data_IF_304843113368
#
_entry.id   IF_304843113368
#
_cell.length_a   1.000
_cell.length_b   1.000
_cell.length_c   1.000
_cell.angle_alpha   90.00
_cell.angle_beta   90.00
_cell.angle_gamma   90.00
#
_symmetry.space_group_name_H-M   'P 1'
#
loop_
_entity.id
_entity.type
_entity.pdbx_description
1 polymer ?
#
# COMPACT_ATOMS: atom_id res chain seq x y z
N UNK A 1 63.74 40.59 -43.17
CA UNK A 1 62.52 40.69 -42.91
C UNK A 1 61.65 39.33 -43.10
N UNK A 2 61.07 38.73 -42.36
CA UNK A 2 60.54 37.18 -42.84
C UNK A 2 59.19 37.16 -42.06
N UNK A 3 57.79 37.27 -43.19
CA UNK A 3 56.80 37.65 -42.42
C UNK A 3 56.30 35.97 -42.05
N UNK A 4 55.95 35.82 -40.89
CA UNK A 4 55.42 34.55 -40.78
C UNK A 4 53.93 34.36 -40.55
N UNK A 5 53.38 33.91 -42.00
CA UNK A 5 51.91 33.01 -41.79
C UNK A 5 51.57 32.57 -40.85
N UNK A 6 50.29 33.17 -40.17
CA UNK A 6 49.78 32.90 -39.22
C UNK A 6 48.36 31.89 -40.11
N UNK A 7 48.59 30.19 -39.94
CA UNK A 7 47.14 29.76 -40.01
C UNK A 7 46.68 29.74 -38.90
N UNK A 8 45.32 30.11 -39.16
CA UNK A 8 44.10 30.28 -38.65
C UNK A 8 43.75 29.02 -38.73
N UNK A 9 43.97 27.88 -37.50
CA UNK A 9 42.93 26.28 -37.25
C UNK A 9 41.14 26.93 -37.04
N UNK A 10 40.54 26.33 -37.75
CA UNK A 10 39.24 26.45 -37.67
C UNK A 10 38.77 26.19 -36.08
N UNK A 11 37.90 26.61 -35.08
CA UNK A 11 37.81 25.95 -34.15
C UNK A 11 36.55 24.56 -33.99
N UNK A 12 37.68 24.03 -33.33
CA UNK A 12 36.86 22.35 -33.54
C UNK A 12 35.89 22.57 -32.74
N UNK A 13 34.82 21.95 -33.09
CA UNK A 13 33.51 21.25 -32.39
C UNK A 13 33.65 20.14 -31.87
N UNK A 14 34.52 20.53 -30.87
CA UNK A 14 34.18 19.35 -29.69
C UNK A 14 33.13 18.97 -29.29
N UNK A 15 32.27 18.63 -30.24
CA UNK A 15 30.94 17.72 -29.98
C UNK A 15 31.26 16.32 -28.77
N UNK A 16 31.12 16.91 -27.92
CA UNK A 16 30.85 15.97 -26.71
C UNK A 16 29.55 15.22 -26.87
N UNK A 17 29.95 13.77 -26.62
CA UNK A 17 29.21 12.36 -26.99
C UNK A 17 28.24 13.13 -25.93
N UNK A 18 26.67 13.58 -25.83
CA UNK A 18 25.84 13.68 -25.27
C UNK A 18 25.22 12.33 -24.64
N UNK A 19 26.03 11.30 -24.51
CA UNK A 19 25.67 9.84 -24.60
C UNK A 19 25.24 9.19 -23.50
N UNK A 20 26.47 9.16 -22.33
CA UNK A 20 26.85 7.69 -21.59
C UNK A 20 26.20 8.02 -20.31
N UNK A 21 26.84 9.68 -19.60
CA UNK A 21 26.91 9.87 -18.48
C UNK A 21 25.75 10.34 -18.02
N UNK A 22 24.79 11.15 -18.67
CA UNK A 22 23.38 11.29 -18.18
C UNK A 22 22.49 10.07 -17.89
N UNK A 23 22.83 8.73 -18.71
CA UNK A 23 21.65 7.50 -18.62
C UNK A 23 21.99 7.15 -17.61
N UNK A 24 23.70 6.83 -16.72
CA UNK A 24 23.83 6.10 -15.96
C UNK A 24 22.99 7.00 -14.73
N UNK A 25 23.59 7.93 -14.49
CA UNK A 25 23.20 8.71 -13.47
C UNK A 25 21.50 8.81 -13.57
N UNK A 26 20.90 9.07 -14.45
CA UNK A 26 19.44 8.68 -14.25
C UNK A 26 19.43 7.28 -13.48
N UNK A 27 19.41 6.38 -14.36
CA UNK A 27 19.21 4.83 -13.73
C UNK A 27 19.25 4.82 -12.53
N UNK A 28 20.47 5.05 -12.05
CA UNK A 28 20.93 5.77 -10.59
C UNK A 28 19.47 6.38 -9.32
N UNK A 29 19.24 7.55 -9.80
CA UNK A 29 18.16 8.38 -9.41
C UNK A 29 16.84 7.84 -9.43
N UNK A 30 16.39 7.29 -10.14
CA UNK A 30 15.66 6.52 -10.65
C UNK A 30 15.15 5.13 -9.38
N UNK A 31 16.61 4.09 -9.35
CA UNK A 31 16.47 3.47 -8.63
C UNK A 31 16.27 3.89 -7.48
N UNK A 32 16.72 4.73 -6.56
CA UNK A 32 16.62 5.08 -5.55
C UNK A 32 15.02 5.93 -5.02
N UNK A 33 14.21 6.19 -6.21
CA UNK A 33 13.18 6.45 -6.35
C UNK A 33 12.12 5.14 -6.00
N UNK A 34 12.47 4.50 -6.74
CA UNK A 34 11.24 2.98 -7.05
C UNK A 34 11.46 2.39 -5.99
N UNK A 35 12.77 2.53 -5.11
CA UNK A 35 13.27 1.43 -4.17
C UNK A 35 12.19 2.26 -2.31
N UNK A 36 12.48 3.42 -2.65
CA UNK A 36 11.78 4.02 -1.64
C UNK A 36 10.12 3.92 -1.60
N UNK A 37 9.91 4.72 -2.95
CA UNK A 37 8.33 4.18 -3.49
C UNK A 37 7.54 2.85 -2.84
N UNK A 38 8.30 1.73 -3.13
CA UNK A 38 8.17 0.63 -2.71
C UNK A 38 8.38 0.05 -1.48
N UNK A 39 9.67 0.75 -0.85
CA UNK A 39 9.72 0.68 0.37
C UNK A 39 8.56 1.06 1.94
N UNK A 40 8.58 2.35 1.14
CA UNK A 40 6.95 3.00 1.89
C UNK A 40 5.60 2.98 1.71
N UNK A 41 5.31 2.41 0.32
CA UNK A 41 4.16 1.31 0.08
C UNK A 41 3.42 0.28 -0.14
N UNK A 42 4.64 -0.23 -0.41
CA UNK A 42 4.16 -1.58 -0.78
C UNK A 42 4.59 -2.73 0.31
N UNK A 43 5.81 -1.85 1.36
CA UNK A 43 5.97 -2.96 2.50
C UNK A 43 5.16 -2.87 3.36
N UNK A 44 4.88 -1.87 3.84
CA UNK A 44 4.08 -1.81 5.01
C UNK A 44 2.58 -2.13 4.60
N UNK A 45 1.93 -2.08 3.33
CA UNK A 45 0.87 -2.90 3.17
C UNK A 45 0.66 -4.00 3.14
N UNK A 46 1.76 -4.98 2.34
CA UNK A 46 2.29 -6.18 2.73
C UNK A 46 2.39 -6.76 3.79
N UNK A 47 3.31 -6.05 4.69
CA UNK A 47 3.41 -6.62 6.03
C UNK A 47 2.42 -5.97 6.92
N UNK A 48 1.79 -5.63 6.80
CA UNK A 48 0.39 -4.95 7.79
C UNK A 48 -1.05 -5.02 7.17
N UNK A 49 -0.78 -4.73 6.03
CA UNK A 49 -1.99 -4.31 5.60
C UNK A 49 -2.91 -2.92 5.63
N UNK A 50 -1.55 -2.52 5.78
CA UNK A 50 -2.28 -0.71 6.09
C UNK A 50 -1.93 0.04 5.28
N UNK A 51 -3.31 0.36 4.72
CA UNK A 51 -3.45 2.05 3.59
C UNK A 51 -2.46 3.33 3.66
N UNK A 52 -2.27 3.42 5.26
CA UNK A 52 -2.38 4.76 5.74
C UNK A 52 -1.11 5.14 4.77
N UNK A 53 0.11 4.81 4.74
CA UNK A 53 1.65 4.80 4.40
C UNK A 53 1.46 5.41 2.93
N UNK A 54 0.43 4.46 1.90
CA UNK A 54 0.51 4.38 0.63
C UNK A 54 -0.51 5.47 0.34
N UNK A 55 -1.54 5.60 1.01
CA UNK A 55 -2.20 7.50 1.19
C UNK A 55 -1.66 8.45 1.25
N UNK A 56 -0.95 8.31 2.51
CA UNK A 56 0.14 9.46 2.90
C UNK A 56 1.36 10.06 1.28
N UNK A 57 1.55 8.70 0.88
CA UNK A 57 2.50 9.23 -0.85
C UNK A 57 1.77 9.16 -1.55
N UNK A 58 0.58 8.74 -1.20
CA UNK A 58 -0.67 9.96 -2.53
C UNK A 58 -0.69 10.73 -2.55
N UNK A 59 -0.95 11.68 -1.30
CA UNK A 59 -1.37 12.72 -0.79
C UNK A 59 -0.10 13.68 -1.05
N UNK A 60 1.27 13.37 -0.95
CA UNK A 60 1.95 13.66 -1.13
C UNK A 60 1.87 14.22 -2.86
N UNK A 61 1.97 13.32 -3.19
CA UNK A 61 1.83 13.63 -4.66
C UNK A 61 1.66 14.41 -5.27
N UNK A 62 -0.02 14.37 -4.61
CA UNK A 62 -0.96 15.50 -5.20
C UNK A 62 -0.88 16.76 -4.92
N UNK A 63 -0.69 16.83 -3.66
CA UNK A 63 -0.23 18.27 -2.64
C UNK A 63 0.86 19.03 -3.58
N UNK A 64 2.32 18.23 -3.33
CA UNK A 64 3.50 18.72 -3.64
C UNK A 64 3.66 18.72 -5.27
N UNK A 65 3.42 17.56 -5.70
CA UNK A 65 3.73 16.80 -7.32
C UNK A 65 2.97 17.72 -7.97
N UNK A 66 1.58 17.85 -7.85
CA UNK A 66 0.77 18.62 -9.09
C UNK A 66 1.34 20.06 -8.91
N UNK A 67 1.18 20.66 -8.18
CA UNK A 67 1.77 22.30 -8.30
C UNK A 67 3.14 22.11 -8.97
N UNK A 68 4.08 21.75 -8.48
CA UNK A 68 5.36 21.28 -9.20
C UNK A 68 5.31 21.20 -10.12
N UNK A 69 4.26 20.14 -10.94
CA UNK A 69 4.43 19.66 -12.47
C UNK A 69 3.78 20.54 -13.32
N UNK A 70 3.11 21.31 -12.47
CA UNK A 70 2.09 22.22 -12.94
C UNK A 70 2.94 23.32 -13.45
N UNK A 71 3.94 24.24 -12.33
CA UNK A 71 4.84 24.94 -12.45
C UNK A 71 6.19 24.49 -13.48
N UNK A 72 6.20 23.10 -13.74
CA UNK A 72 7.11 22.54 -14.55
C UNK A 72 6.52 23.13 -15.88
N UNK A 73 5.64 23.32 -16.49
CA UNK A 73 5.06 23.33 -17.48
C UNK A 73 5.08 25.01 -17.61
N UNK A 74 5.71 25.52 -17.09
CA UNK A 74 6.30 27.54 -17.43
C UNK A 74 7.42 27.44 -17.60
N UNK A 75 8.00 26.27 -17.26
CA UNK A 75 9.45 26.82 -17.35
C UNK A 75 9.90 25.76 -18.95
N UNK A 76 10.62 26.63 -19.39
CA UNK A 76 10.97 26.21 -21.29
C UNK A 76 11.99 24.97 -21.06
N UNK A 77 12.37 24.18 -19.92
CA UNK A 77 13.48 22.96 -20.27
C UNK A 77 12.22 21.48 -20.36
N UNK A 78 12.48 21.27 -21.59
CA UNK A 78 11.33 20.01 -22.03
C UNK A 78 12.23 18.81 -21.37
N UNK A 79 12.77 18.44 -20.90
CA UNK A 79 14.22 17.63 -20.24
C UNK A 79 13.48 17.37 -18.96
N UNK A 80 13.80 18.53 -18.34
CA UNK A 80 13.16 18.55 -16.75
C UNK A 80 11.69 17.99 -16.56
N UNK A 81 10.59 18.63 -17.59
CA UNK A 81 9.03 18.33 -17.44
C UNK A 81 9.29 17.11 -18.01
N UNK A 82 9.86 16.30 -18.85
CA UNK A 82 9.36 15.14 -19.15
C UNK A 82 9.87 14.21 -17.47
N UNK A 83 11.50 13.94 -17.26
CA UNK A 83 11.25 13.38 -16.24
C UNK A 83 10.55 13.61 -14.92
N UNK A 84 10.10 14.88 -14.42
CA UNK A 84 9.18 14.86 -13.38
C UNK A 84 7.64 14.23 -13.61
N UNK A 85 7.33 14.46 -14.64
CA UNK A 85 5.91 13.92 -15.14
C UNK A 85 5.56 12.39 -14.90
N UNK A 86 6.88 11.96 -15.63
CA UNK A 86 7.16 10.49 -15.20
C UNK A 86 7.16 10.19 -14.16
N UNK A 87 7.83 10.26 -13.20
CA UNK A 87 7.84 10.53 -11.48
C UNK A 87 6.66 10.72 -11.11
N UNK A 88 5.78 11.36 -11.33
CA UNK A 88 4.58 11.78 -10.46
C UNK A 88 3.88 10.49 -11.15
N UNK A 89 3.94 10.22 -12.34
CA UNK A 89 3.13 9.11 -12.78
C UNK A 89 2.90 7.86 -12.15
N UNK A 90 4.79 7.11 -11.68
CA UNK A 90 5.37 6.06 -11.16
C UNK A 90 4.77 6.17 -9.82
N UNK A 91 4.98 7.55 -9.36
CA UNK A 91 4.65 7.17 -7.60
C UNK A 91 3.00 7.33 -7.70
N UNK A 92 2.02 8.39 -8.84
CA UNK A 92 0.12 7.80 -8.60
C UNK A 92 -0.07 6.49 -8.91
N UNK A 93 0.47 5.66 -10.01
CA UNK A 93 0.33 4.47 -10.02
C UNK A 93 0.90 3.78 -9.47
N UNK A 94 1.86 3.56 -8.65
CA UNK A 94 2.40 2.31 -7.75
C UNK A 94 1.33 3.07 -5.73
N UNK A 95 1.21 4.13 -5.57
CA UNK A 95 0.48 4.49 -4.71
C UNK A 95 -0.90 4.01 -4.49
N UNK A 96 -1.91 4.58 -6.07
CA UNK A 96 -3.27 4.28 -6.41
C UNK A 96 -3.42 2.58 -6.17
N UNK A 97 -2.01 1.51 -6.86
CA UNK A 97 -2.37 0.43 -7.31
C UNK A 97 -2.35 -0.15 -5.85
N UNK A 98 -1.21 0.16 -5.02
CA UNK A 98 -1.72 -0.34 -3.43
C UNK A 98 -2.19 0.01 -2.85
N UNK A 99 -3.02 0.65 -3.02
CA UNK A 99 -4.35 1.73 -1.98
C UNK A 99 -5.45 0.49 -2.38
N UNK A 100 -5.68 0.55 -3.98
CA UNK A 100 -6.58 -0.37 -4.22
C UNK A 100 -6.39 -2.05 -4.19
N UNK A 101 -5.19 -2.47 -4.11
CA UNK A 101 -4.87 -4.02 -3.54
C UNK A 101 -5.79 -4.17 -2.12
N UNK A 102 -5.04 -3.50 -0.89
CA UNK A 102 -5.34 -3.23 -0.04
C UNK A 102 -6.48 -3.02 0.12
N UNK A 103 -7.41 -2.82 -0.30
CA UNK A 103 -9.17 -2.12 -0.23
C UNK A 103 -9.52 -3.68 -1.19
N UNK A 104 -8.95 -4.22 -2.03
CA UNK A 104 -9.82 -5.32 -2.75
C UNK A 104 -9.27 -6.16 -1.33
N UNK A 105 -8.05 -6.25 -0.55
CA UNK A 105 -7.60 -7.15 0.23
C UNK A 105 -8.99 -7.40 1.28
N UNK A 106 -9.33 -6.19 1.58
CA UNK A 106 -10.23 -5.63 3.06
C UNK A 106 -11.46 -6.11 2.73
N UNK A 107 -12.34 -6.54 1.74
CA UNK A 107 -13.33 -7.04 0.95
C UNK A 107 -13.32 -8.48 1.41
N UNK A 108 -11.77 -9.29 0.89
CA UNK A 108 -12.05 -10.62 1.37
C UNK A 108 -12.29 -11.33 2.77
N UNK A 109 -11.80 -10.16 3.77
CA UNK A 109 -11.78 -10.77 4.93
C UNK A 109 -13.17 -11.06 5.89
N UNK A 110 -14.37 -10.78 5.39
CA UNK A 110 -15.39 -11.26 5.82
C UNK A 110 -15.32 -12.97 5.37
N UNK A 111 -15.27 -12.90 3.76
CA UNK A 111 -15.18 -14.62 3.41
C UNK A 111 -14.33 -15.41 3.85
N UNK A 112 -12.82 -14.48 4.47
CA UNK A 112 -11.48 -15.00 5.05
C UNK A 112 -12.10 -15.70 6.49
N UNK A 113 -12.90 -14.84 7.40
CA UNK A 113 -13.19 -15.10 7.95
C UNK A 113 -14.48 -15.92 8.40
N UNK A 114 -15.35 -16.83 7.06
CA UNK A 114 -16.28 -17.25 7.47
C UNK A 114 -16.12 -18.85 8.48
N UNK A 115 -14.86 -19.37 8.36
CA UNK A 115 -14.75 -20.78 9.54
C UNK A 115 -14.92 -20.04 10.94
N UNK A 116 -14.19 -18.77 11.08
CA UNK A 116 -14.68 -18.77 12.66
C UNK A 116 -16.08 -18.37 13.49
N UNK A 117 -16.85 -18.16 12.08
CA UNK A 117 -18.28 -17.71 12.06
C UNK A 117 -19.30 -18.89 12.42
N UNK A 118 -18.50 -20.31 11.45
CA UNK A 118 -19.40 -21.15 11.40
C UNK A 118 -18.68 -21.97 12.27
N UNK A 119 -17.66 -21.92 13.10
CA UNK A 119 -17.12 -22.89 14.25
C UNK A 119 -18.23 -22.30 15.70
N UNK A 120 -18.04 -21.01 15.38
CA UNK A 120 -19.10 -20.57 16.86
C UNK A 120 -20.37 -20.88 16.82
N UNK A 121 -21.31 -20.79 15.26
CA UNK A 121 -22.15 -20.81 15.06
C UNK A 121 -22.98 -22.59 15.73
N UNK A 122 -21.52 -23.28 15.45
CA UNK A 122 -21.74 -24.86 15.13
C UNK A 122 -21.50 -25.20 16.88
N UNK A 123 -20.32 -24.20 17.60
CA UNK A 123 -20.40 -24.54 19.34
C UNK A 123 -22.14 -24.41 19.86
N UNK A 124 -22.55 -23.45 18.91
CA UNK A 124 -23.55 -22.77 19.78
C UNK A 124 -24.80 -23.96 19.54
N UNK A 125 -24.88 -24.33 18.57
CA UNK A 125 -26.02 -25.59 18.30
C UNK A 125 -25.88 -26.89 18.95
N UNK A 126 -24.57 -27.16 19.06
CA UNK A 126 -23.88 -27.97 20.15
C UNK A 126 -24.32 -27.85 21.29
N UNK A 127 -24.49 -26.93 21.61
CA UNK A 127 -24.06 -26.71 23.50
C UNK A 127 -25.02 -25.58 24.05
N UNK A 128 -26.17 -25.44 23.23
CA UNK A 128 -27.19 -24.46 23.50
C UNK A 128 -26.62 -23.00 23.71
N UNK A 129 -25.67 -23.12 23.76
CA UNK A 129 -24.89 -21.33 24.04
C UNK A 129 -23.76 -20.73 23.27
N UNK A 130 -23.40 -19.46 23.62
CA UNK A 130 -22.05 -18.75 22.47
C UNK A 130 -21.18 -18.85 23.43
N UNK A 131 -19.73 -19.37 22.90
CA UNK A 131 -18.32 -19.49 23.48
C UNK A 131 -18.41 -18.53 24.33
N UNK A 132 -17.57 -18.28 25.48
CA UNK A 132 -17.45 -17.08 26.05
C UNK A 132 -16.12 -16.52 25.70
N UNK A 133 -15.17 -17.08 24.95
CA UNK A 133 -13.89 -16.84 24.39
C UNK A 133 -13.82 -17.51 23.32
N UNK A 134 -12.80 -17.46 22.35
CA UNK A 134 -12.60 -18.27 21.37
C UNK A 134 -11.84 -19.37 21.15
N UNK A 135 -11.13 -19.23 22.33
CA UNK A 135 -10.39 -20.35 23.13
C UNK A 135 -11.07 -21.62 23.42
N UNK A 136 -12.04 -21.12 23.45
CA UNK A 136 -13.14 -22.47 23.88
C UNK A 136 -13.75 -23.33 22.74
N UNK A 137 -13.40 -22.76 21.69
CA UNK A 137 -13.15 -23.61 20.33
C UNK A 137 -12.42 -24.13 20.68
N UNK A 138 -12.83 -25.11 20.63
CA UNK A 138 -11.75 -26.73 20.91
C UNK A 138 -11.00 -26.58 19.42
N UNK A 139 -10.24 -27.89 19.46
CA UNK A 139 -9.87 -28.26 18.38
C UNK A 139 -10.99 -29.15 17.82
N UNK A 140 -11.97 -29.34 18.12
CA UNK A 140 -13.47 -29.78 17.72
C UNK A 140 -14.30 -29.33 16.68
N UNK A 141 -13.73 -27.68 17.06
CA UNK A 141 -14.74 -27.04 16.05
C UNK A 141 -13.86 -26.08 14.76
N UNK A 142 -12.13 -25.47 15.68
CA UNK A 142 -11.17 -24.68 15.02
C UNK A 142 -10.13 -25.10 15.33
N UNK A 143 -9.32 -26.29 14.22
CA UNK A 143 -7.97 -26.48 14.58
C UNK A 143 -7.16 -25.04 15.34
N UNK A 144 -7.23 -24.44 14.22
CA UNK A 144 -6.11 -23.33 14.14
C UNK A 144 -7.25 -21.78 13.79
N UNK A 145 -6.71 -20.84 14.09
CA UNK A 145 -7.30 -19.65 13.57
C UNK A 145 -6.98 -19.54 12.22
N UNK A 146 -7.93 -19.24 11.56
CA UNK A 146 -7.61 -18.83 9.70
C UNK A 146 -7.28 -17.57 9.73
N UNK A 147 -6.07 -17.50 8.73
CA UNK A 147 -5.92 -16.38 8.58
C UNK A 147 -7.01 -15.63 7.81
N UNK A 148 -6.91 -14.13 8.13
CA UNK A 148 -8.57 -13.45 8.27
C UNK A 148 -8.22 -12.07 6.92
N UNK A 149 -6.90 -12.24 6.75
CA UNK A 149 -6.40 -11.39 5.65
C UNK A 149 -5.21 -11.60 4.78
N UNK A 150 -5.18 -11.35 3.37
CA UNK A 150 -3.59 -11.06 2.58
C UNK A 150 -2.77 -10.35 3.17
N UNK A 151 -2.21 -10.48 4.23
CA UNK A 151 -1.04 -10.27 5.03
C UNK A 151 0.01 -10.51 5.78
N UNK A 152 0.89 -10.43 6.36
CA UNK A 152 1.97 -11.21 6.51
C UNK A 152 1.93 -11.36 7.88
N UNK A 153 1.51 -10.22 8.68
CA UNK A 153 1.05 -9.78 10.38
C UNK A 153 -0.26 -9.94 9.78
N UNK A 154 -1.08 -10.82 10.78
CA UNK A 154 -2.55 -11.03 10.57
C UNK A 154 -3.02 -10.06 11.79
N UNK A 155 -4.13 -9.21 12.10
CA UNK A 155 -4.79 -8.40 12.92
C UNK A 155 -5.54 -9.12 13.56
N UNK A 156 -5.50 -8.29 15.02
CA UNK A 156 -5.81 -9.55 16.01
C UNK A 156 -7.56 -9.31 15.83
N UNK A 157 -7.62 -10.55 15.79
CA UNK A 157 -9.31 -10.83 16.22
C UNK A 157 -9.77 -10.82 17.01
N UNK A 158 -10.71 -10.42 17.64
CA UNK A 158 -11.21 -10.21 18.85
C UNK A 158 -12.62 -10.64 18.87
N UNK A 159 -13.04 -11.05 19.80
CA UNK A 159 -14.91 -12.05 20.30
C UNK A 159 -15.25 -11.17 21.49
N UNK A 160 -16.00 -10.77 21.36
CA UNK A 160 -16.58 -10.00 22.70
C UNK A 160 -18.34 -10.54 23.07
N UNK A 161 -18.74 -11.04 24.13
CA UNK A 161 -19.78 -11.48 24.27
C UNK A 161 -19.54 -10.77 25.91
N UNK A 162 -21.06 -9.20 25.47
CA UNK A 162 -21.69 -8.59 25.89
C UNK A 162 -23.15 -8.54 26.10
N UNK A 163 -23.78 -8.55 26.76
CA UNK A 163 -25.52 -8.90 27.42
C UNK A 163 -25.99 -10.28 26.30
N UNK A 164 -25.05 -10.96 26.35
CA UNK A 164 -25.57 -12.60 25.63
C UNK A 164 -25.57 -12.37 23.95
N UNK A 165 -25.22 -11.04 23.66
CA UNK A 165 -24.58 -10.61 22.46
C UNK A 165 -23.33 -11.43 21.94
N UNK A 166 -23.20 -12.26 20.95
CA UNK A 166 -21.58 -12.02 21.19
C UNK A 166 -21.19 -11.56 19.50
N UNK A 167 -20.23 -10.96 19.34
CA UNK A 167 -19.75 -10.12 18.44
C UNK A 167 -17.90 -10.48 17.89
N UNK A 168 -17.67 -10.80 16.59
CA UNK A 168 -16.33 -10.94 16.07
C UNK A 168 -15.97 -9.72 15.40
N UNK A 169 -15.12 -9.19 15.90
CA UNK A 169 -14.39 -7.83 15.67
C UNK A 169 -13.07 -8.03 14.94
N UNK A 170 -12.93 -7.47 13.49
CA UNK A 170 -11.13 -7.59 13.10
C UNK A 170 -10.96 -6.29 12.56
N UNK A 171 -10.14 -5.79 12.99
CA UNK A 171 -9.33 -4.83 12.21
C UNK A 171 -8.81 -4.84 10.96
N UNK A 172 -8.76 -3.18 10.03
CA UNK A 172 -8.62 -3.25 8.82
C UNK A 172 -7.00 -3.47 8.61
N UNK A 173 -6.46 -3.37 9.71
CA UNK A 173 -4.86 -3.26 9.46
C UNK A 173 -4.02 -4.00 11.13
N UNK A 174 -3.23 -4.25 11.09
CA UNK A 174 -2.37 -4.85 12.61
C UNK A 174 -2.62 -3.31 13.20
N UNK A 175 -2.64 -3.28 14.01
CA UNK A 175 -2.41 -1.89 14.94
C UNK A 175 -3.64 -0.98 14.13
N UNK A 176 -4.01 -1.38 13.74
CA UNK A 176 -5.76 -0.10 13.20
C UNK A 176 -6.64 0.22 13.93
N UNK A 177 -7.17 1.38 14.35
CA UNK A 177 -7.97 1.71 15.68
C UNK A 177 -9.57 2.27 14.98
N UNK A 178 -9.26 2.46 13.64
CA UNK A 178 -10.24 3.43 13.03
C UNK A 178 -11.10 2.30 11.90
N UNK A 179 -10.90 1.59 11.26
CA UNK A 179 -11.72 0.51 10.85
C UNK A 179 -11.55 -0.72 11.20
N UNK A 180 -12.65 -1.28 11.42
CA UNK A 180 -13.03 -2.73 11.31
C UNK A 180 -13.96 -3.19 11.03
N UNK A 181 -14.22 -4.65 10.62
CA UNK A 181 -15.02 -5.58 10.40
C UNK A 181 -15.83 -5.94 11.11
N UNK A 182 -16.81 -6.31 11.99
CA UNK A 182 -17.47 -6.46 13.08
C UNK A 182 -18.80 -7.80 12.60
N UNK A 183 -18.49 -9.22 12.84
CA UNK A 183 -20.03 -9.82 12.31
C UNK A 183 -20.67 -9.88 13.92
N UNK A 184 -22.15 -9.37 13.54
CA UNK A 184 -23.14 -9.75 14.64
C UNK A 184 -23.56 -11.08 14.03
N UNK A 185 -23.49 -11.98 15.69
CA UNK A 185 -24.30 -13.64 15.02
C UNK A 185 -25.66 -13.49 15.54
N UNK A 186 -26.39 -12.29 16.31
CA UNK A 186 -27.53 -12.46 16.47
C UNK A 186 -28.52 -12.17 14.91
N UNK A 187 -27.88 -11.13 14.18
CA UNK A 187 -28.43 -10.66 12.92
C UNK A 187 -28.12 -11.36 11.87
N UNK A 188 -26.62 -11.99 11.63
CA UNK A 188 -25.78 -13.04 11.02
C UNK A 188 -25.79 -11.86 9.63
N UNK A 189 -24.96 -10.65 9.89
CA UNK A 189 -24.58 -10.09 9.04
C UNK A 189 -23.33 -9.30 9.42
N UNK A 190 -22.30 -8.66 8.53
CA UNK A 190 -20.84 -8.05 8.58
C UNK A 190 -21.51 -6.90 8.81
N UNK A 191 -21.08 -6.06 9.77
CA UNK A 191 -21.43 -4.51 9.83
C UNK A 191 -20.05 -3.88 10.22
N UNK A 192 -19.91 -3.00 8.73
CA UNK A 192 -18.17 -2.69 8.74
C UNK A 192 -18.63 -0.39 9.03
N UNK A 193 -17.68 -0.76 9.96
CA UNK A 193 -17.14 0.70 11.17
C UNK A 193 -16.09 1.41 10.70
N UNK A 194 -16.36 2.47 9.91
CA UNK A 194 -15.36 3.48 9.46
C UNK A 194 -15.21 4.25 10.40
#
# INVERSE_FOLDING_TARGET
MSEAVRVIEPPGSGGQPLGSGGWKRWISEIRYTWMLVLLLSVVPAVVYGAVFSAGLVLMATVVFGLPTGLAALLFKDKAWRGNMWRRLVVLGVVAGGTVALVYQSDKLTPSMATPIVQAVEKFKQDTGGYPVTLAELSSKYLEHLPAVRVSFQQPDVTYDLRDGRPKLIIPSASGDAFASHEYNFEEKRWVHNN
#
